data_IF_532597402798
#
_entry.id   IF_532597402798
#
_cell.length_a   1.000
_cell.length_b   1.000
_cell.length_c   1.000
_cell.angle_alpha   90.00
_cell.angle_beta   90.00
_cell.angle_gamma   90.00
#
_symmetry.space_group_name_H-M   'P 1'
#
loop_
_entity.id
_entity.type
_entity.pdbx_description
1 polymer ?
#
# COMPACT_ATOMS: atom_id res chain seq x y z
N UNK A 1 -11.14 2.79 -4.92
CA UNK A 1 -11.65 2.93 -3.68
C UNK A 1 -13.06 3.00 -3.23
N UNK A 2 -13.68 1.77 -2.17
CA UNK A 2 -14.62 1.73 -2.01
C UNK A 2 -15.47 2.41 -0.82
N UNK A 3 -16.17 2.67 -0.20
CA UNK A 3 -16.81 3.06 0.90
C UNK A 3 -16.50 2.66 1.98
N UNK A 4 -16.06 1.57 2.55
CA UNK A 4 -15.01 0.80 3.52
C UNK A 4 -14.09 2.00 3.60
N UNK A 5 -13.09 1.92 2.54
CA UNK A 5 -12.22 3.09 2.66
C UNK A 5 -12.28 4.55 2.79
N UNK A 6 -13.20 4.85 2.25
CA UNK A 6 -13.58 6.69 3.01
C UNK A 6 -13.79 6.38 3.93
N UNK A 7 -15.00 5.65 4.48
CA UNK A 7 -15.23 5.39 5.94
C UNK A 7 -13.92 5.53 6.97
N UNK A 8 -13.15 4.81 6.86
CA UNK A 8 -12.12 4.68 7.42
C UNK A 8 -11.15 5.97 7.78
N UNK A 9 -11.14 6.22 6.29
CA UNK A 9 -10.46 8.05 6.04
C UNK A 9 -11.43 8.88 6.71
N UNK A 10 -12.45 9.37 6.68
CA UNK A 10 -13.35 9.99 7.59
C UNK A 10 -12.99 9.74 8.93
N UNK A 11 -13.09 8.56 9.39
CA UNK A 11 -12.99 8.26 10.68
C UNK A 11 -11.38 8.47 11.59
N UNK A 12 -10.57 8.41 10.71
CA UNK A 12 -9.13 8.75 11.53
C UNK A 12 -9.25 10.17 11.42
N UNK A 13 -9.25 10.94 10.00
CA UNK A 13 -9.43 12.34 10.12
C UNK A 13 -10.28 13.21 11.34
N UNK A 14 -11.23 12.69 11.58
CA UNK A 14 -12.27 13.03 12.64
C UNK A 14 -11.57 13.29 14.24
N UNK A 15 -9.99 12.28 14.16
CA UNK A 15 -9.44 12.26 15.33
C UNK A 15 -8.53 12.70 15.34
N UNK A 16 -8.04 13.33 14.06
CA UNK A 16 -6.76 13.94 14.29
C UNK A 16 -6.31 15.59 13.54
N UNK A 17 -7.79 15.92 13.03
CA UNK A 17 -8.22 16.97 12.45
C UNK A 17 -8.33 17.78 13.84
N UNK A 18 -7.84 19.26 14.06
CA UNK A 18 -7.92 20.14 14.94
C UNK A 18 -9.43 20.43 14.92
N UNK A 19 -9.66 21.26 15.85
CA UNK A 19 -11.13 21.87 16.78
C UNK A 19 -12.22 22.40 15.62
N UNK A 20 -10.86 23.20 14.74
CA UNK A 20 -11.61 24.00 13.99
C UNK A 20 -12.02 23.61 12.09
N UNK A 21 -11.44 22.27 12.18
CA UNK A 21 -11.74 21.53 11.07
C UNK A 21 -10.86 21.98 9.91
N UNK A 22 -10.09 23.06 9.51
CA UNK A 22 -9.28 23.50 8.80
C UNK A 22 -8.38 22.78 8.01
N UNK A 23 -7.66 21.78 9.06
CA UNK A 23 -6.42 21.28 8.55
C UNK A 23 -6.18 19.60 7.78
N UNK A 24 -7.75 19.14 7.59
CA UNK A 24 -8.02 18.14 6.84
C UNK A 24 -6.98 17.81 5.82
N UNK A 25 -6.84 18.79 5.11
CA UNK A 25 -6.50 18.87 3.76
C UNK A 25 -4.72 18.28 3.65
N UNK A 26 -4.15 19.32 4.97
CA UNK A 26 -2.76 18.62 5.11
C UNK A 26 -2.44 17.46 6.04
N UNK A 27 -3.88 16.63 6.48
CA UNK A 27 -3.41 15.56 6.94
C UNK A 27 -3.42 14.63 5.96
N UNK A 28 -4.45 14.63 4.93
CA UNK A 28 -4.81 13.88 4.21
C UNK A 28 -3.72 12.62 3.56
N UNK A 29 -2.37 13.72 2.82
CA UNK A 29 -1.26 13.30 2.35
C UNK A 29 -0.78 12.01 3.24
N UNK A 30 -0.67 12.28 4.37
CA UNK A 30 -0.11 11.65 5.27
C UNK A 30 -0.97 10.23 5.85
N UNK A 31 -2.39 10.34 5.86
CA UNK A 31 -3.28 8.99 5.59
C UNK A 31 -3.07 8.57 4.65
N UNK A 32 -2.88 9.26 3.28
CA UNK A 32 -3.08 8.05 2.18
C UNK A 32 -1.47 7.46 2.48
N UNK A 33 -0.48 8.05 2.64
CA UNK A 33 0.84 7.55 2.34
C UNK A 33 0.69 6.36 3.24
N UNK A 34 0.30 6.28 4.90
CA UNK A 34 0.49 5.39 5.85
C UNK A 34 -1.13 4.25 5.10
N UNK A 35 -1.69 4.28 4.49
CA UNK A 35 -2.82 3.51 3.92
C UNK A 35 -2.15 2.97 2.92
N UNK A 36 -1.36 3.14 1.74
CA UNK A 36 -0.70 2.93 0.94
C UNK A 36 0.39 2.23 1.11
N UNK A 37 1.06 2.51 2.33
CA UNK A 37 2.02 1.73 3.17
C UNK A 37 1.98 0.25 4.29
N UNK A 38 0.47 0.83 4.51
CA UNK A 38 0.49 -0.43 5.42
C UNK A 38 -0.23 -1.99 4.72
N UNK A 39 -0.24 -2.69 5.57
CA UNK A 39 -0.61 -4.53 5.13
C UNK A 39 -1.71 -4.56 5.34
N UNK A 40 -3.15 -4.67 4.41
CA UNK A 40 -4.36 -5.16 4.72
C UNK A 40 -4.64 -6.53 5.15
N UNK A 41 -4.84 -7.04 6.22
CA UNK A 41 -5.32 -8.02 6.68
C UNK A 41 -6.04 -8.97 5.74
N UNK A 42 -6.88 -8.30 4.75
CA UNK A 42 -7.57 -9.25 4.31
C UNK A 42 -6.72 -9.90 2.89
N UNK A 43 -5.73 -8.87 2.66
CA UNK A 43 -5.10 -9.31 1.58
C UNK A 43 -3.51 -9.74 1.63
N UNK A 44 -3.05 -9.52 3.09
CA UNK A 44 -1.49 -9.71 3.57
C UNK A 44 -0.57 -8.73 2.66
N UNK A 45 -1.36 -8.23 1.93
CA UNK A 45 -0.41 -7.28 0.98
C UNK A 45 -0.48 -5.66 1.34
N UNK A 46 0.70 -4.59 0.96
CA UNK A 46 0.18 -2.97 1.31
C UNK A 46 -0.74 -2.83 -0.19
N UNK A 47 -1.47 -1.83 -0.17
CA UNK A 47 -2.11 -1.29 -1.81
C UNK A 47 -1.66 -1.05 -2.66
N UNK A 48 -0.09 -0.11 -1.95
CA UNK A 48 0.90 0.22 -3.14
C UNK A 48 1.63 -1.06 -3.77
N UNK A 49 1.50 -2.02 -3.40
CA UNK A 49 2.17 -3.73 -3.23
C UNK A 49 1.12 -3.88 -4.61
N UNK A 50 -0.42 -3.99 -4.72
CA UNK A 50 -1.19 -4.34 -5.06
C UNK A 50 -1.47 -3.52 -6.68
N UNK A 51 -0.86 -2.43 -6.66
CA UNK A 51 -1.20 -1.63 -7.88
C UNK A 51 0.47 -1.36 -8.87
N UNK A 52 1.29 -1.15 -8.03
CA UNK A 52 2.70 -1.42 -8.77
C UNK A 52 3.33 -2.83 -8.52
N UNK A 53 3.32 -3.57 -8.04
CA UNK A 53 3.98 -4.67 -8.12
C UNK A 53 4.71 -4.56 -7.10
N UNK A 54 5.03 -3.56 -5.77
CA UNK A 54 6.45 -3.65 -5.59
C UNK A 54 6.41 -2.49 -3.93
N UNK A 55 7.09 -2.78 -3.32
CA UNK A 55 6.50 -2.13 -1.80
C UNK A 55 7.63 -0.38 -2.10
N UNK A 56 6.65 0.17 -1.62
CA UNK A 56 6.93 1.43 -0.86
C UNK A 56 7.76 1.97 -0.50
N UNK A 57 9.08 2.70 -0.94
CA UNK A 57 9.53 2.94 -0.63
C UNK A 57 9.81 4.24 0.31
N UNK A 58 9.79 4.43 1.77
CA UNK A 58 9.87 5.46 2.76
C UNK A 58 10.80 6.13 3.33
N UNK A 59 11.53 7.30 3.57
CA UNK A 59 12.91 7.85 4.21
C UNK A 59 12.98 7.12 5.46
N UNK A 60 12.06 6.77 6.33
CA UNK A 60 11.83 5.65 7.53
C UNK A 60 12.76 4.11 6.98
N UNK A 61 12.72 3.61 5.61
CA UNK A 61 13.41 2.32 5.38
C UNK A 61 14.67 2.60 4.92
N UNK A 62 14.87 3.76 4.68
CA UNK A 62 16.60 4.31 4.55
C UNK A 62 17.31 4.03 6.03
N UNK A 63 16.55 5.22 6.72
CA UNK A 63 17.15 5.31 8.22
C UNK A 63 17.19 4.00 9.03
N UNK A 64 16.29 2.85 8.91
CA UNK A 64 15.80 1.41 9.43
C UNK A 64 16.91 0.50 8.55
N UNK A 65 17.78 0.73 7.67
CA UNK A 65 18.33 -0.25 6.89
C UNK A 65 17.43 -1.33 6.47
N UNK A 66 15.94 -1.10 5.78
CA UNK A 66 15.45 -1.94 5.31
C UNK A 66 16.03 -2.50 4.34
N UNK A 67 16.36 -3.57 3.52
CA UNK A 67 16.75 -4.08 2.27
C UNK A 67 15.84 -3.86 1.47
N UNK A 68 16.39 -2.44 0.69
CA UNK A 68 15.32 -2.35 -0.43
C UNK A 68 15.62 -2.98 -1.49
N UNK A 69 14.69 -3.72 -2.59
CA UNK A 69 14.64 -4.83 -3.27
C UNK A 69 15.98 -4.61 -3.76
N UNK A 70 16.93 -5.79 -3.73
CA UNK A 70 17.96 -5.94 -4.27
C UNK A 70 17.68 -5.58 -5.72
N UNK A 71 18.18 -4.35 -6.18
CA UNK A 71 17.92 -4.06 -7.63
C UNK A 71 18.85 -4.70 -8.54
N UNK A 72 18.65 -5.91 -8.64
CA UNK A 72 19.54 -6.81 -9.70
C UNK A 72 19.66 -6.06 -10.52
N UNK A 73 21.12 -5.53 -11.26
CA UNK A 73 21.37 -4.77 -12.73
C UNK A 73 20.48 -5.92 -13.80
N UNK A 74 18.98 -5.90 -13.73
CA UNK A 74 18.29 -6.48 -15.11
C UNK A 74 18.62 -5.54 -15.87
N UNK A 75 18.42 -6.12 -17.69
CA UNK A 75 17.66 -5.65 -18.31
C UNK A 75 16.65 -4.83 -18.41
N UNK A 76 15.86 -3.81 -19.13
CA UNK A 76 14.40 -3.30 -18.70
C UNK A 76 13.31 -4.21 -19.60
N UNK A 77 13.93 -5.43 -20.72
CA UNK A 77 12.81 -6.45 -21.14
C UNK A 77 12.55 -7.34 -19.90
N UNK A 78 13.77 -7.77 -19.23
CA UNK A 78 13.51 -8.74 -17.95
C UNK A 78 12.92 -7.89 -17.02
N UNK A 79 13.61 -6.82 -16.61
CA UNK A 79 12.72 -5.88 -15.29
C UNK A 79 10.43 -6.02 -15.48
N UNK A 80 10.51 -5.93 -17.05
CA UNK A 80 9.07 -5.63 -17.03
C UNK A 80 8.29 -6.73 -17.05
N UNK A 81 8.99 -7.90 -17.40
CA UNK A 81 8.38 -9.75 -17.61
C UNK A 81 8.60 -9.51 -15.88
N UNK A 82 9.43 -9.72 -14.99
CA UNK A 82 9.41 -10.16 -13.59
C UNK A 82 8.32 -8.96 -13.08
N UNK A 83 8.41 -8.15 -13.42
CA UNK A 83 7.26 -7.32 -12.91
C UNK A 83 5.46 -7.86 -13.05
N UNK A 84 5.33 -7.87 -14.19
CA UNK A 84 4.77 -8.72 -14.90
C UNK A 84 3.87 -9.54 -14.08
N UNK A 85 5.13 -11.24 -13.68
CA UNK A 85 4.87 -12.18 -13.09
C UNK A 85 4.69 -12.19 -11.41
N UNK A 86 5.57 -11.20 -10.91
CA UNK A 86 5.20 -10.68 -9.76
C UNK A 86 3.46 -9.96 -9.36
N UNK A 87 3.24 -9.42 -10.36
CA UNK A 87 1.93 -8.50 -9.74
C UNK A 87 0.60 -9.67 -10.24
N UNK A 88 0.93 -10.58 -11.25
CA UNK A 88 -0.08 -12.14 -11.44
C UNK A 88 0.07 -12.71 -10.15
N UNK A 89 0.80 -12.78 -9.60
CA UNK A 89 1.39 -14.11 -8.12
C UNK A 89 0.59 -13.01 -6.97
N UNK A 90 1.03 -12.01 -6.90
CA UNK A 90 0.64 -11.19 -5.65
C UNK A 90 -1.57 -10.90 -5.83
N UNK A 91 -1.50 -10.75 -6.89
CA UNK A 91 -3.11 -11.18 -7.26
C UNK A 91 -3.69 -12.28 -7.01
N UNK A 92 -2.62 -13.21 -7.10
CA UNK A 92 -3.54 -14.24 -6.94
C UNK A 92 -3.66 -14.78 -5.28
N UNK A 93 -2.66 -14.89 -5.10
CA UNK A 93 -2.26 -14.65 -3.40
C UNK A 93 -3.66 -13.47 -2.86
N UNK A 94 -4.10 -12.21 -3.12
CA UNK A 94 -4.66 -11.67 -2.59
C UNK A 94 -6.27 -12.39 -3.08
N UNK A 95 -6.59 -12.35 -4.15
CA UNK A 95 -7.80 -13.15 -4.36
C UNK A 95 -8.21 -14.44 -3.60
N UNK A 96 -7.04 -15.04 -3.43
CA UNK A 96 -7.54 -16.71 -2.54
C UNK A 96 -7.46 -16.30 -0.85
N UNK A 97 -7.14 -15.25 -0.65
CA UNK A 97 -7.39 -14.63 1.25
C UNK A 97 -8.14 -14.26 0.74
N UNK A 98 -8.86 -13.43 0.09
CA UNK A 98 -10.43 -12.72 -0.13
C UNK A 98 -11.62 -13.94 0.00
N UNK A 99 -11.03 -14.93 -0.72
CA UNK A 99 -11.94 -15.75 -0.70
C UNK A 99 -12.21 -16.30 0.16
N UNK A 100 -11.20 -16.91 1.04
CA UNK A 100 -10.96 -17.52 2.36
C UNK A 100 -11.85 -16.35 3.58
N UNK A 101 -11.48 -15.41 3.59
CA UNK A 101 -11.88 -14.29 4.46
C UNK A 101 -13.59 -14.51 4.51
N UNK A 102 -14.05 -14.43 3.41
CA UNK A 102 -15.75 -14.45 3.56
C UNK A 102 -16.51 -15.97 3.15
N UNK A 103 -15.73 -16.53 3.96
CA UNK A 103 -16.05 -18.23 4.59
C UNK A 103 -16.40 -17.93 5.87
#
# INVERSE_FOLDING_TARGET
>A
MDERHNRTICHYLSKCVSENQKDWDKLMPLFLLSYRGSQHESTIYTPYMLTSGREMKLPTDLMLGRPLEETEERSLPEFVEYLRERMDQVHEFAREKLSRATK
#
